data_IF_724294752448
#
_entry.id   IF_724294752448
#
_cell.length_a   1.000
_cell.length_b   1.000
_cell.length_c   1.000
_cell.angle_alpha   90.00
_cell.angle_beta   90.00
_cell.angle_gamma   90.00
#
_symmetry.space_group_name_H-M   'P 1'
#
loop_
_entity.id
_entity.type
_entity.pdbx_description
1 polymer ?
#
# COMPACT_ATOMS: atom_id res chain seq x y z
N UNK A 1 -13.28 52.62 -30.75
CA UNK A 1 -12.18 53.89 -30.26
C UNK A 1 -10.52 53.20 -29.78
N UNK A 2 -9.53 53.89 -30.48
CA UNK A 2 -8.12 53.18 -30.11
C UNK A 2 -7.90 54.08 -28.71
N UNK A 3 -7.60 52.80 -28.17
CA UNK A 3 -6.95 53.32 -26.56
C UNK A 3 -5.25 53.55 -26.95
N UNK A 4 -5.09 54.57 -27.70
CA UNK A 4 -3.32 55.32 -27.63
C UNK A 4 -3.13 55.43 -25.87
N UNK A 5 -2.34 53.99 -25.38
CA UNK A 5 -1.70 54.37 -24.61
C UNK A 5 -0.51 55.27 -24.35
N UNK A 6 -0.86 56.71 -23.92
CA UNK A 6 0.51 57.58 -23.82
C UNK A 6 2.09 57.00 -23.28
N UNK A 7 3.00 57.33 -24.07
CA UNK A 7 4.20 57.26 -23.17
C UNK A 7 4.31 57.60 -21.95
N UNK A 8 3.54 58.35 -21.20
CA UNK A 8 3.78 59.15 -19.80
C UNK A 8 2.89 58.21 -19.28
N UNK A 9 1.42 57.68 -19.96
CA UNK A 9 1.25 56.63 -19.24
C UNK A 9 1.47 55.30 -18.43
N UNK A 10 2.16 54.85 -19.99
CA UNK A 10 3.25 53.88 -19.29
C UNK A 10 4.64 54.25 -18.48
N UNK A 11 4.91 55.48 -18.32
CA UNK A 11 5.93 55.82 -17.42
C UNK A 11 5.39 55.74 -15.93
N UNK A 12 4.32 56.48 -15.93
CA UNK A 12 3.65 56.84 -14.65
C UNK A 12 3.18 54.88 -13.78
N UNK A 13 2.82 54.59 -14.82
CA UNK A 13 2.59 53.19 -14.38
C UNK A 13 3.74 52.07 -13.93
N UNK A 14 4.96 52.16 -14.80
CA UNK A 14 6.47 52.32 -14.13
C UNK A 14 6.44 52.68 -12.68
N UNK A 15 6.51 54.05 -12.39
CA UNK A 15 6.69 54.75 -11.24
C UNK A 15 5.71 54.04 -10.24
N UNK A 16 4.53 53.71 -10.51
CA UNK A 16 3.42 53.00 -9.40
C UNK A 16 3.94 51.46 -8.95
N UNK A 17 4.61 50.97 -10.27
CA UNK A 17 5.54 49.58 -9.92
C UNK A 17 6.32 49.34 -8.98
N UNK A 18 5.83 49.59 -7.49
CA UNK A 18 7.38 49.57 -6.51
C UNK A 18 7.62 48.45 -6.81
N UNK A 19 9.08 48.37 -6.98
CA UNK A 19 9.65 46.87 -6.99
C UNK A 19 9.88 47.15 -5.63
N UNK A 20 9.17 45.96 -5.24
CA UNK A 20 9.19 45.08 -4.03
C UNK A 20 10.68 44.81 -3.96
N UNK A 21 11.37 44.63 -2.38
CA UNK A 21 12.90 44.56 -2.19
C UNK A 21 13.60 43.95 -2.92
N UNK A 22 14.39 44.37 -4.29
CA UNK A 22 15.39 43.89 -5.27
C UNK A 22 15.89 42.97 -4.07
N UNK A 23 16.35 42.07 -5.03
CA UNK A 23 17.25 40.65 -4.80
C UNK A 23 18.05 40.58 -3.42
N UNK A 24 18.73 41.66 -3.08
CA UNK A 24 19.62 41.55 -1.41
C UNK A 24 19.09 40.96 -0.55
N UNK A 25 18.00 40.35 -0.76
CA UNK A 25 17.45 39.87 0.97
C UNK A 25 18.12 38.23 0.99
N UNK A 26 18.83 37.74 -0.24
CA UNK A 26 20.09 36.54 0.23
C UNK A 26 21.62 36.67 -0.18
N UNK A 27 21.28 38.15 0.59
CA UNK A 27 22.83 37.99 0.91
C UNK A 27 23.22 39.39 1.77
N UNK A 28 21.76 39.03 2.89
CA UNK A 28 22.61 39.75 4.45
C UNK A 28 23.10 38.44 5.52
N UNK A 29 24.14 39.34 5.83
CA UNK A 29 24.41 38.56 7.39
C UNK A 29 23.15 38.54 8.07
N UNK A 30 22.92 37.34 8.91
CA UNK A 30 22.02 36.43 9.33
C UNK A 30 21.78 37.13 10.75
N UNK A 31 20.85 37.28 11.16
CA UNK A 31 19.83 37.34 12.78
C UNK A 31 19.76 35.93 12.96
N UNK A 32 19.52 35.60 14.63
CA UNK A 32 19.09 34.51 14.90
C UNK A 32 17.58 33.82 14.64
N UNK A 33 17.57 33.10 13.50
CA UNK A 33 16.08 32.16 13.15
C UNK A 33 15.24 32.99 12.08
N UNK A 34 15.92 33.04 10.97
CA UNK A 34 16.03 33.15 9.54
C UNK A 34 16.61 32.12 8.21
N UNK A 35 16.27 31.37 7.59
CA UNK A 35 16.27 30.43 6.66
C UNK A 35 18.01 31.00 6.04
N UNK A 36 18.65 29.99 6.23
CA UNK A 36 20.09 30.19 5.80
C UNK A 36 20.12 30.28 4.13
N UNK A 37 20.15 31.20 3.16
CA UNK A 37 20.79 31.41 2.25
C UNK A 37 22.13 32.52 1.91
N UNK A 38 23.12 32.50 2.11
CA UNK A 38 23.92 33.74 1.40
C UNK A 38 25.66 32.75 1.84
N UNK A 39 25.96 31.96 0.31
CA UNK A 39 27.01 31.54 0.56
C UNK A 39 27.29 30.88 -0.54
N UNK A 40 28.45 30.58 -1.49
CA UNK A 40 28.82 30.16 -3.02
C UNK A 40 28.91 28.35 -2.87
N UNK A 41 28.38 27.85 -2.38
CA UNK A 41 29.04 26.99 -2.39
C UNK A 41 27.83 25.50 -2.52
N UNK A 42 26.71 26.19 -3.42
CA UNK A 42 25.55 25.57 -3.86
C UNK A 42 25.05 26.02 -5.59
N UNK A 43 24.94 25.31 -6.57
CA UNK A 43 24.67 25.59 -7.53
C UNK A 43 22.99 26.32 -7.71
N UNK A 44 23.29 27.40 -8.28
CA UNK A 44 22.15 28.11 -8.65
C UNK A 44 20.86 27.30 -9.15
N UNK A 45 21.00 26.46 -9.97
CA UNK A 45 19.98 25.07 -10.55
C UNK A 45 19.71 24.43 -9.30
N UNK A 46 20.13 24.49 -8.77
CA UNK A 46 19.61 23.26 -7.36
C UNK A 46 18.22 24.18 -6.47
N UNK A 47 17.98 25.34 -6.61
CA UNK A 47 17.02 26.13 -5.87
C UNK A 47 16.30 26.23 -6.94
N UNK A 48 16.14 25.71 -8.24
CA UNK A 48 15.03 26.08 -9.37
C UNK A 48 14.21 25.07 -9.06
N UNK A 49 12.71 25.19 -8.95
CA UNK A 49 11.58 24.53 -8.88
C UNK A 49 11.77 23.78 -10.29
N UNK A 50 10.79 22.81 -10.80
CA UNK A 50 10.86 22.05 -11.65
C UNK A 50 9.02 22.32 -12.52
N UNK A 51 9.02 22.54 -13.45
CA UNK A 51 8.27 23.48 -14.04
C UNK A 51 7.85 23.04 -15.58
N UNK A 52 6.84 22.39 -15.38
CA UNK A 52 6.07 21.86 -16.93
C UNK A 52 5.38 23.00 -17.76
N UNK A 53 5.89 23.73 -18.14
CA UNK A 53 5.66 25.14 -19.15
C UNK A 53 6.71 25.07 -20.62
N UNK A 54 6.44 25.37 -21.97
CA UNK A 54 6.96 25.66 -23.04
C UNK A 54 8.44 26.28 -22.67
N UNK A 55 9.56 26.18 -23.20
CA UNK A 55 10.59 27.02 -23.45
C UNK A 55 10.21 28.48 -24.11
N UNK A 56 9.62 28.10 -25.29
CA UNK A 56 9.06 29.14 -26.19
C UNK A 56 7.79 29.98 -25.79
N UNK A 57 7.60 30.98 -25.35
CA UNK A 57 6.51 31.52 -24.64
C UNK A 57 5.55 32.29 -25.64
N UNK A 58 4.06 32.26 -26.09
CA UNK A 58 3.45 32.55 -26.50
C UNK A 58 2.76 34.06 -25.93
N UNK A 59 2.69 35.08 -26.62
CA UNK A 59 2.62 36.51 -25.99
C UNK A 59 1.30 36.34 -25.47
N UNK A 60 1.03 36.57 -24.37
CA UNK A 60 -0.20 36.41 -23.14
C UNK A 60 -0.13 35.40 -22.34
N UNK A 61 1.22 34.96 -22.15
CA UNK A 61 1.30 33.78 -21.50
C UNK A 61 2.26 34.05 -21.09
N UNK A 62 2.35 33.32 -19.14
CA UNK A 62 3.15 33.53 -18.70
C UNK A 62 4.53 32.76 -18.94
N UNK A 63 6.18 33.87 -19.19
CA UNK A 63 7.00 32.67 -19.16
C UNK A 63 7.15 32.11 -17.94
N UNK A 64 8.23 31.17 -18.85
CA UNK A 64 8.92 30.04 -17.88
C UNK A 64 9.52 30.71 -16.63
N UNK A 65 10.83 31.63 -16.61
CA UNK A 65 11.79 32.33 -15.89
C UNK A 65 11.00 32.72 -14.95
N UNK A 66 9.76 33.41 -15.31
CA UNK A 66 9.01 34.34 -14.04
C UNK A 66 8.23 33.53 -13.37
N UNK A 67 7.45 32.24 -13.52
CA UNK A 67 6.61 31.28 -13.19
C UNK A 67 7.74 30.50 -11.81
N UNK A 68 9.34 29.96 -12.75
CA UNK A 68 10.21 29.26 -11.62
C UNK A 68 10.77 30.35 -10.47
N UNK A 69 10.79 31.61 -10.68
CA UNK A 69 10.92 32.86 -9.96
C UNK A 69 9.92 32.64 -9.03
N UNK A 70 8.53 33.18 -9.32
CA UNK A 70 7.25 33.45 -8.64
C UNK A 70 7.29 31.43 -7.72
N UNK A 71 7.76 30.66 -7.94
CA UNK A 71 6.99 29.59 -7.30
C UNK A 71 8.82 29.23 -6.23
N UNK A 72 9.83 29.75 -6.39
CA UNK A 72 10.90 29.82 -5.87
C UNK A 72 10.39 30.47 -4.61
N UNK A 73 9.97 31.79 -4.55
CA UNK A 73 9.42 33.23 -3.61
C UNK A 73 8.47 32.20 -2.59
N UNK A 74 7.59 31.23 -3.33
CA UNK A 74 6.21 31.07 -2.78
C UNK A 74 7.20 29.82 -2.08
N UNK A 75 8.04 28.68 -2.71
CA UNK A 75 8.88 28.26 -1.42
C UNK A 75 9.46 28.56 -0.22
N UNK A 76 10.16 29.57 -0.36
CA UNK A 76 11.09 30.15 0.44
C UNK A 76 10.37 30.75 1.58
N UNK A 77 8.83 30.74 1.32
CA UNK A 77 8.03 31.51 2.30
C UNK A 77 7.43 30.64 2.90
N UNK A 78 7.20 29.70 2.94
CA UNK A 78 6.42 28.12 3.44
C UNK A 78 7.67 27.54 4.36
N UNK A 79 7.06 27.05 5.52
CA UNK A 79 8.38 26.71 7.02
C UNK A 79 7.39 25.37 7.09
N UNK A 80 8.11 24.42 7.23
CA UNK A 80 8.13 22.52 6.78
C UNK A 80 7.70 22.49 8.22
N UNK A 81 8.29 23.14 9.50
CA UNK A 81 7.63 22.23 10.67
C UNK A 81 5.93 23.10 10.51
N UNK A 82 6.06 24.57 10.69
CA UNK A 82 4.52 24.38 10.25
C UNK A 82 3.47 23.56 9.46
N UNK A 83 3.72 23.46 7.92
CA UNK A 83 3.25 22.73 7.45
C UNK A 83 2.81 21.04 8.12
N UNK A 84 3.81 20.55 8.54
CA UNK A 84 3.93 19.70 9.04
C UNK A 84 2.81 19.34 9.94
N UNK A 85 2.41 20.61 11.02
CA UNK A 85 1.84 20.58 11.91
C UNK A 85 0.92 20.25 11.48
N UNK A 86 -0.15 21.25 10.71
CA UNK A 86 -1.17 21.79 10.09
C UNK A 86 -1.69 20.03 9.32
N UNK A 87 -1.23 19.63 9.16
CA UNK A 87 -1.46 17.72 8.64
C UNK A 87 -1.38 16.94 9.89
N UNK A 88 -1.48 17.37 11.16
CA UNK A 88 -0.94 16.17 12.06
C UNK A 88 -0.04 15.44 12.60
N UNK A 89 0.94 15.97 11.85
CA UNK A 89 2.58 15.44 12.04
C UNK A 89 3.13 15.79 13.09
N UNK A 90 3.33 15.11 14.30
CA UNK A 90 4.33 15.44 15.23
C UNK A 90 5.92 14.86 14.96
N UNK A 91 6.99 15.63 14.88
CA UNK A 91 8.45 16.00 14.21
C UNK A 91 8.95 14.27 15.63
N UNK A 92 8.77 14.80 16.51
CA UNK A 92 9.26 14.07 17.50
C UNK A 92 8.92 12.30 17.21
N UNK A 93 7.46 12.45 16.71
CA UNK A 93 7.18 10.89 16.40
C UNK A 93 7.71 10.11 15.41
N UNK A 94 8.17 10.68 14.45
CA UNK A 94 8.99 10.22 13.13
C UNK A 94 9.68 9.10 13.38
N UNK A 95 10.53 9.51 14.26
CA UNK A 95 11.53 8.28 14.15
C UNK A 95 10.88 7.45 15.21
N UNK A 96 11.09 5.79 15.08
CA UNK A 96 10.68 5.13 16.31
C UNK A 96 11.91 4.71 17.49
N UNK A 97 11.42 4.53 18.52
CA UNK A 97 11.84 4.70 19.83
C UNK A 97 11.88 3.64 20.55
N UNK A 98 13.09 2.76 21.06
CA UNK A 98 12.53 1.87 21.91
C UNK A 98 11.88 2.40 23.42
N UNK A 99 11.51 1.66 24.02
CA UNK A 99 10.45 1.72 24.88
C UNK A 99 10.51 0.54 25.85
N UNK A 100 11.53 0.72 27.27
CA UNK A 100 11.41 -0.01 28.08
C UNK A 100 10.61 -0.32 28.95
N UNK A 101 9.61 0.60 29.20
CA UNK A 101 8.20 0.79 30.27
C UNK A 101 6.84 1.35 29.08
N UNK A 102 6.60 0.62 28.82
CA UNK A 102 5.02 1.54 27.97
C UNK A 102 3.99 1.67 29.09
N UNK A 103 4.16 2.80 29.56
CA UNK A 103 2.82 3.44 30.51
C UNK A 103 1.68 3.51 29.61
N UNK A 104 0.99 3.36 29.17
CA UNK A 104 0.13 4.17 28.17
C UNK A 104 -1.23 5.10 28.81
N UNK A 105 -1.13 5.55 28.88
CA UNK A 105 -3.04 6.61 29.56
C UNK A 105 -3.68 6.80 28.80
N UNK A 106 -5.08 6.14 28.60
CA UNK A 106 -5.78 5.92 27.88
C UNK A 106 -6.77 7.32 28.24
N UNK A 107 -7.57 7.84 27.19
CA UNK A 107 -8.49 8.97 26.94
C UNK A 107 -8.19 10.25 27.68
N UNK A 108 -6.71 10.95 27.91
CA UNK A 108 -5.71 11.92 27.96
C UNK A 108 -6.51 12.71 27.08
N UNK A 109 -5.72 12.86 25.50
CA UNK A 109 -6.73 13.30 24.42
C UNK A 109 -7.59 12.56 23.79
N UNK A 110 -8.73 13.47 23.54
CA UNK A 110 -9.66 13.26 22.74
C UNK A 110 -9.66 12.58 21.12
N UNK A 111 -8.57 13.37 20.49
CA UNK A 111 -8.54 12.86 19.12
C UNK A 111 -7.53 11.73 19.40
N UNK A 112 -7.08 11.81 19.98
CA UNK A 112 -6.06 9.83 20.50
C UNK A 112 -6.28 9.48 21.48
N UNK A 113 -7.24 8.62 21.65
CA UNK A 113 -7.30 8.23 23.28
C UNK A 113 -6.71 7.55 23.25
N UNK A 114 -5.61 6.57 22.80
CA UNK A 114 -4.77 5.70 22.75
C UNK A 114 -3.36 5.78 22.16
N UNK A 115 -2.65 6.92 22.63
CA UNK A 115 -1.24 7.48 22.07
C UNK A 115 -0.09 6.66 22.07
N UNK A 116 -0.47 4.92 21.58
CA UNK A 116 0.42 4.24 21.64
C UNK A 116 1.82 4.78 20.95
N UNK A 117 3.24 4.67 21.41
CA UNK A 117 4.43 5.53 20.95
C UNK A 117 4.70 4.51 18.90
N UNK A 118 5.04 4.58 18.28
CA UNK A 118 5.63 4.46 17.11
C UNK A 118 6.50 3.37 17.35
N UNK A 119 6.74 2.34 16.82
CA UNK A 119 7.50 1.20 16.73
C UNK A 119 7.78 0.71 15.16
N UNK A 120 7.46 0.83 14.31
CA UNK A 120 7.47 0.77 12.78
C UNK A 120 8.27 1.63 12.18
N UNK A 121 9.79 1.78 11.39
CA UNK A 121 10.40 2.60 10.63
C UNK A 121 9.24 3.31 9.87
N UNK A 122 9.42 4.54 9.54
CA UNK A 122 8.76 5.37 8.29
C UNK A 122 8.25 4.46 7.26
N UNK A 123 9.99 4.80 7.12
CA UNK A 123 10.75 4.58 5.50
C UNK A 123 9.54 3.31 4.88
N UNK A 124 9.30 2.22 5.66
CA UNK A 124 8.56 1.33 4.85
C UNK A 124 6.79 1.99 4.47
N UNK A 125 6.52 2.85 4.74
CA UNK A 125 5.14 3.84 4.71
C UNK A 125 5.63 4.86 3.34
N UNK A 126 6.85 5.19 3.28
CA UNK A 126 7.48 5.99 2.34
C UNK A 126 6.34 5.69 0.86
N UNK A 127 6.41 6.83 0.05
CA UNK A 127 5.39 6.69 -1.04
C UNK A 127 6.44 7.50 -2.11
N UNK A 128 7.08 7.00 -2.95
CA UNK A 128 7.54 7.56 -3.85
C UNK A 128 6.73 8.58 -4.97
N UNK A 129 5.97 8.44 -5.22
CA UNK A 129 4.55 9.00 -6.33
C UNK A 129 4.62 10.68 -6.26
N UNK A 130 4.79 10.86 -4.83
CA UNK A 130 5.21 12.38 -4.07
C UNK A 130 6.22 13.10 -4.82
N UNK A 131 7.47 12.11 -5.49
CA UNK A 131 8.23 12.71 -5.84
C UNK A 131 8.46 13.31 -7.31
N UNK A 132 8.92 14.57 -7.44
CA UNK A 132 8.64 15.41 -8.91
C UNK A 132 9.91 14.74 -9.86
N UNK A 133 11.01 14.32 -9.31
CA UNK A 133 12.07 13.89 -9.95
C UNK A 133 12.99 12.31 -9.28
N UNK A 134 13.41 12.03 -10.30
CA UNK A 134 14.35 10.75 -10.25
C UNK A 134 15.45 11.25 -9.22
N UNK A 135 16.17 10.18 -8.26
CA UNK A 135 17.37 10.86 -7.52
C UNK A 135 18.38 10.77 -8.34
N UNK A 136 18.70 10.35 -9.79
CA UNK A 136 19.88 10.41 -10.70
C UNK A 136 19.11 12.34 -11.15
N UNK A 137 18.20 12.48 -11.58
CA UNK A 137 17.84 13.94 -12.03
C UNK A 137 18.08 15.03 -10.64
N UNK A 138 17.69 14.62 -9.30
CA UNK A 138 18.77 15.75 -8.14
C UNK A 138 19.92 15.19 -8.52
N UNK A 139 20.65 14.35 -8.06
CA UNK A 139 22.16 14.73 -8.43
C UNK A 139 22.44 15.50 -9.32
N UNK A 140 22.34 15.42 -10.53
CA UNK A 140 22.75 16.36 -11.64
C UNK A 140 22.51 17.75 -11.53
N UNK A 141 21.54 18.00 -10.63
CA UNK A 141 21.29 19.88 -10.41
C UNK A 141 22.56 20.44 -9.48
N UNK A 142 23.61 19.28 -9.11
CA UNK A 142 24.58 19.61 -8.22
C UNK A 142 26.28 19.61 -8.96
N UNK A 143 25.87 19.57 -10.60
CA UNK A 143 26.84 19.50 -11.83
C UNK A 143 27.48 20.82 -11.49
N UNK A 144 28.36 21.22 -11.31
CA UNK A 144 29.47 22.64 -11.87
C UNK A 144 30.78 22.50 -12.28
N UNK A 145 31.26 23.43 -12.67
CA UNK A 145 32.68 23.49 -13.47
C UNK A 145 33.76 22.96 -12.71
N UNK A 146 34.07 22.81 -11.18
CA UNK A 146 34.82 22.12 -10.15
C UNK A 146 34.66 20.96 -10.13
N UNK A 147 33.00 20.10 -10.70
CA UNK A 147 32.47 19.04 -9.58
C UNK A 147 31.29 18.90 -9.71
N UNK A 148 31.17 17.93 -8.36
CA UNK A 148 29.55 18.26 -8.16
C UNK A 148 29.16 18.59 -6.57
N UNK A 149 29.23 19.70 -6.87
CA UNK A 149 28.33 20.65 -5.47
C UNK A 149 27.15 20.07 -4.93
N UNK A 150 27.51 20.32 -3.72
CA UNK A 150 25.87 19.80 -2.75
C UNK A 150 24.54 20.57 -3.33
N UNK A 151 23.71 20.07 -2.97
CA UNK A 151 22.54 20.01 -3.38
C UNK A 151 21.89 21.00 -2.11
N UNK A 152 21.30 21.95 -2.18
CA UNK A 152 20.43 22.64 -0.65
C UNK A 152 19.64 22.06 -0.78
N UNK A 153 18.98 21.38 0.55
CA UNK A 153 17.97 20.77 0.85
C UNK A 153 17.88 21.18 2.92
N UNK A 154 16.46 19.91 3.56
CA UNK A 154 16.12 20.27 4.89
C UNK A 154 16.27 18.94 4.76
N UNK A 155 16.76 18.72 6.36
CA UNK A 155 17.03 17.35 6.81
C UNK A 155 16.49 16.55 8.24
N UNK A 156 15.95 15.80 8.15
CA UNK A 156 15.42 15.38 9.29
C UNK A 156 16.99 14.60 10.16
N UNK A 157 17.37 15.71 11.17
CA UNK A 157 18.62 14.76 11.44
C UNK A 157 18.93 15.06 13.38
N UNK A 158 19.79 13.95 13.63
CA UNK A 158 19.86 14.19 15.34
C UNK A 158 20.46 15.34 15.36
N UNK A 159 20.24 16.50 16.73
CA UNK A 159 20.25 16.77 16.91
C UNK A 159 22.01 17.34 17.60
N UNK A 160 22.74 16.34 17.81
CA UNK A 160 24.01 16.25 18.01
C UNK A 160 24.45 15.24 17.31
N UNK A 161 25.69 15.75 16.84
CA UNK A 161 26.44 14.91 15.57
C UNK A 161 26.80 13.89 15.91
N UNK A 162 27.48 13.69 17.18
CA UNK A 162 27.48 12.23 17.99
C UNK A 162 26.94 11.10 18.07
N UNK A 163 25.52 11.18 17.75
CA UNK A 163 24.44 10.35 18.11
C UNK A 163 24.13 9.93 16.59
N UNK A 164 25.32 10.29 15.56
CA UNK A 164 24.81 10.01 14.15
C UNK A 164 25.14 7.84 14.42
N UNK A 165 26.11 8.02 14.82
CA UNK A 165 26.50 6.06 14.83
C UNK A 165 25.58 5.74 16.15
N UNK A 166 24.78 5.95 16.46
CA UNK A 166 23.84 5.62 17.32
C UNK A 166 22.74 4.57 16.88
N UNK A 167 22.36 3.58 17.07
CA UNK A 167 21.11 3.09 17.07
C UNK A 167 20.02 4.22 16.78
N UNK A 168 19.17 4.81 15.83
CA UNK A 168 18.01 5.86 15.69
C UNK A 168 17.22 5.54 16.75
N UNK A 169 16.98 4.37 16.37
CA UNK A 169 15.81 3.64 17.97
C UNK A 169 16.53 4.08 19.26
N UNK A 170 17.37 4.41 19.90
CA UNK A 170 17.78 4.90 21.13
C UNK A 170 16.80 6.24 21.64
N UNK A 171 16.41 6.35 22.58
CA UNK A 171 15.37 7.05 23.20
C UNK A 171 16.53 8.61 23.52
N UNK A 172 17.53 8.60 23.57
CA UNK A 172 18.47 9.16 23.76
C UNK A 172 18.46 10.67 22.51
N UNK A 173 18.25 10.19 21.70
CA UNK A 173 18.78 10.80 20.56
C UNK A 173 17.00 11.84 20.20
N UNK A 174 17.77 12.98 20.43
CA UNK A 174 16.54 13.94 19.38
C UNK A 174 16.87 14.11 17.81
N UNK A 175 15.80 14.21 16.86
CA UNK A 175 15.61 14.82 15.79
C UNK A 175 14.80 16.13 15.61
N UNK A 176 15.23 16.64 14.63
CA UNK A 176 14.99 18.37 14.29
C UNK A 176 15.19 18.15 12.71
N UNK A 177 14.55 19.27 11.95
CA UNK A 177 14.65 19.49 10.97
C UNK A 177 16.06 20.57 10.36
N UNK A 178 17.21 20.50 10.14
CA UNK A 178 18.01 20.78 9.84
C UNK A 178 18.58 21.35 8.56
N UNK A 179 18.75 22.49 8.12
CA UNK A 179 19.46 22.60 6.54
C UNK A 179 20.91 22.23 6.27
N UNK A 180 20.69 21.59 5.32
CA UNK A 180 21.85 20.46 4.94
C UNK A 180 22.03 20.58 3.14
N UNK A 181 23.17 20.21 3.08
CA UNK A 181 23.56 19.58 1.57
C UNK A 181 23.67 18.15 1.36
N UNK A 182 23.20 18.09 0.16
CA UNK A 182 23.01 16.71 -0.13
C UNK A 182 23.95 16.40 -1.02
N UNK A 183 25.35 15.42 -0.77
CA UNK A 183 26.50 15.32 -1.22
C UNK A 183 26.41 14.37 -2.10
N UNK A 184 25.68 12.65 -2.08
CA UNK A 184 25.44 11.76 -2.80
C UNK A 184 24.71 10.83 -2.48
N UNK A 185 24.21 10.15 -3.61
CA UNK A 185 22.77 8.87 -3.75
C UNK A 185 23.76 7.08 -3.86
N UNK A 186 23.17 6.80 -2.90
CA UNK A 186 23.47 5.13 -3.33
C UNK A 186 22.55 4.71 -3.86
N UNK A 187 22.41 4.16 -5.48
CA UNK A 187 21.06 3.42 -5.62
C UNK A 187 20.70 2.21 -5.04
N UNK A 188 21.92 1.27 -4.84
CA UNK A 188 21.78 -0.03 -3.85
C UNK A 188 21.11 0.00 -2.49
N UNK A 189 21.19 0.97 -1.70
CA UNK A 189 20.84 1.52 -0.53
C UNK A 189 19.47 1.96 -0.28
N UNK A 190 19.38 3.24 -2.01
CA UNK A 190 18.35 4.43 -1.36
C UNK A 190 18.69 5.31 -0.51
N UNK A 191 20.28 5.21 -0.21
CA UNK A 191 19.97 6.20 1.12
C UNK A 191 20.82 7.81 -0.10
N UNK A 192 20.30 8.72 0.89
CA UNK A 192 20.86 9.71 0.39
C UNK A 192 22.70 10.38 1.79
N UNK A 193 23.60 10.40 0.97
CA UNK A 193 24.51 11.20 1.50
C UNK A 193 24.49 12.68 1.88
N UNK A 194 24.29 13.19 3.06
CA UNK A 194 24.01 14.62 3.49
C UNK A 194 24.56 14.90 4.42
N UNK A 195 25.27 16.43 4.58
CA UNK A 195 25.85 17.11 5.57
C UNK A 195 25.15 18.30 6.13
N UNK A 196 24.98 18.64 7.61
CA UNK A 196 24.56 19.53 8.26
C UNK A 196 24.99 20.65 7.91
N UNK A 197 24.39 21.89 7.57
CA UNK A 197 25.24 23.39 7.50
C UNK A 197 25.79 23.57 8.78
N UNK A 198 27.55 24.05 8.79
CA UNK A 198 27.52 25.11 10.07
C UNK A 198 27.19 26.16 9.98
N UNK A 199 27.59 26.70 11.13
CA UNK A 199 26.98 28.32 11.55
C UNK A 199 26.92 29.02 10.77
N UNK A 200 27.80 28.94 9.42
CA UNK A 200 27.62 30.46 8.80
C UNK A 200 27.04 29.83 7.33
N UNK A 201 26.16 28.75 7.37
CA UNK A 201 25.09 28.45 6.61
C UNK A 201 25.93 27.22 5.50
N UNK A 202 27.56 27.52 5.91
CA UNK A 202 28.33 27.16 4.57
C UNK A 202 28.27 24.90 4.26
N UNK A 203 28.57 24.55 3.82
CA UNK A 203 28.91 22.91 3.71
C UNK A 203 30.44 22.52 3.26
N UNK A 204 31.20 23.02 4.44
CA UNK A 204 32.72 22.60 4.57
C UNK A 204 32.96 21.24 5.09
N UNK A 205 34.29 21.37 4.43
CA UNK A 205 34.83 19.93 5.49
C UNK A 205 35.96 20.59 6.89
N UNK A 206 36.55 19.31 7.55
CA UNK A 206 37.45 20.26 8.74
C UNK A 206 38.26 21.35 8.11
N UNK A 207 38.98 21.31 7.38
CA UNK A 207 39.59 22.11 6.85
C UNK A 207 39.34 23.48 6.28
N UNK A 208 38.05 24.21 6.22
CA UNK A 208 37.28 24.68 5.71
C UNK A 208 37.07 24.98 4.40
N UNK A 209 37.38 24.02 3.66
CA UNK A 209 36.96 23.95 2.32
C UNK A 209 35.72 23.49 1.43
N UNK A 210 35.16 23.78 0.49
CA UNK A 210 33.66 23.46 0.37
C UNK A 210 33.81 22.03 -0.06
N UNK A 211 32.88 21.17 0.21
CA UNK A 211 33.13 19.72 0.23
C UNK A 211 32.43 19.85 -1.02
N UNK A 212 32.92 18.86 -2.33
CA UNK A 212 33.02 18.24 -3.35
C UNK A 212 32.66 16.95 -3.95
N UNK A 213 32.09 16.23 -4.43
CA UNK A 213 32.23 15.05 -5.31
C UNK A 213 31.73 13.65 -3.82
N UNK A 214 30.66 14.67 -3.25
CA UNK A 214 30.85 13.38 -2.34
C UNK A 214 31.93 12.87 -0.97
N UNK A 215 32.30 14.09 -0.39
CA UNK A 215 33.65 13.98 0.20
C UNK A 215 34.28 12.85 -0.19
N UNK A 216 34.54 12.34 -1.43
CA UNK A 216 35.50 11.51 -2.37
C UNK A 216 36.84 11.80 -2.58
N UNK A 217 38.14 11.31 -1.92
CA UNK A 217 39.39 11.88 -2.24
C UNK A 217 40.07 11.90 -3.38
N UNK A 218 40.43 13.01 -4.12
CA UNK A 218 40.81 13.09 -5.58
C UNK A 218 41.92 11.60 -5.68
N UNK A 219 42.55 11.69 -4.65
CA UNK A 219 44.24 10.68 -4.85
C UNK A 219 43.94 9.28 -4.36
N UNK A 220 42.89 9.35 -3.19
CA UNK A 220 42.95 7.94 -2.60
C UNK A 220 42.03 7.24 -3.22
N UNK A 221 41.01 8.31 -3.76
CA UNK A 221 39.15 7.85 -3.84
C UNK A 221 38.76 6.77 -3.30
N UNK A 222 38.91 6.88 -1.95
CA UNK A 222 38.10 6.32 -0.67
C UNK A 222 36.90 7.85 -0.25
N UNK A 223 35.71 7.98 0.50
CA UNK A 223 34.96 8.76 0.96
C UNK A 223 35.83 8.91 2.24
N UNK A 224 36.03 10.35 2.66
CA UNK A 224 36.12 10.53 4.09
C UNK A 224 35.02 10.96 4.59
N UNK A 225 34.25 10.17 5.73
CA UNK A 225 32.87 10.67 6.64
C UNK A 225 33.41 11.68 7.51
N UNK A 226 32.79 12.32 7.67
CA UNK A 226 32.94 13.91 8.81
C UNK A 226 32.00 13.04 9.97
N UNK A 227 31.72 13.86 11.62
CA UNK A 227 30.94 13.76 12.00
C UNK A 227 29.17 14.14 11.69
N UNK A 228 29.36 15.18 10.85
CA UNK A 228 28.39 16.22 10.57
C UNK A 228 27.45 15.44 9.70
N UNK A 229 27.99 14.39 8.77
CA UNK A 229 27.44 13.59 7.35
C UNK A 229 26.59 12.00 7.97
N UNK A 230 25.74 12.35 7.45
CA UNK A 230 24.93 10.84 7.23
C UNK A 230 24.19 10.35 6.40
N UNK A 231 23.67 9.42 6.42
CA UNK A 231 23.19 8.73 5.43
C UNK A 231 21.81 8.00 5.73
N UNK A 232 20.66 9.20 4.90
CA UNK A 232 19.61 9.31 5.36
C UNK A 232 18.48 8.60 4.47
N UNK A 233 17.65 8.24 4.32
CA UNK A 233 16.19 8.03 3.56
C UNK A 233 15.49 9.19 3.00
N UNK A 234 14.77 8.76 2.08
CA UNK A 234 14.32 9.84 1.28
C UNK A 234 13.23 11.04 1.89
N UNK A 235 12.29 10.16 2.20
CA UNK A 235 11.92 10.71 3.56
C UNK A 235 11.89 11.81 4.50
N UNK A 236 12.91 11.59 4.85
CA UNK A 236 14.15 12.57 5.77
C UNK A 236 15.01 13.56 5.05
N UNK A 237 14.60 13.56 3.99
CA UNK A 237 14.90 14.86 2.79
C UNK A 237 13.77 15.34 1.88
N UNK A 238 14.20 17.41 2.36
CA UNK A 238 13.47 17.97 1.14
C UNK A 238 14.57 18.83 0.40
N UNK A 239 14.20 18.59 -0.81
CA UNK A 239 15.02 19.76 -1.67
C UNK A 239 14.63 20.81 -1.76
N UNK A 240 15.20 21.97 -1.68
CA UNK A 240 15.01 22.87 -1.84
C UNK A 240 14.18 23.73 -2.87
N UNK A 241 14.22 23.11 -4.02
CA UNK A 241 13.88 23.02 -5.03
C UNK A 241 12.41 22.13 -5.30
N UNK A 242 11.69 21.84 -4.12
CA UNK A 242 11.08 20.71 -4.09
C UNK A 242 9.56 22.22 -3.61
N UNK A 243 8.51 21.15 -3.64
CA UNK A 243 7.53 22.10 -3.20
C UNK A 243 6.93 21.77 -1.56
N UNK A 244 7.13 22.28 -0.45
CA UNK A 244 7.08 22.31 0.86
C UNK A 244 5.68 21.29 1.74
N UNK A 245 5.22 21.61 0.40
CA UNK A 245 3.28 21.56 0.45
C UNK A 245 3.34 19.69 0.18
N UNK A 246 4.11 19.68 -1.12
CA UNK A 246 3.76 18.20 -1.35
C UNK A 246 4.90 17.22 -0.37
N UNK A 247 5.99 17.66 0.01
CA UNK A 247 6.93 16.92 0.96
C UNK A 247 6.20 17.20 1.95
N UNK A 248 5.14 17.39 2.88
CA UNK A 248 4.73 17.57 4.03
C UNK A 248 3.87 16.59 3.92
N UNK A 249 3.07 16.47 2.51
CA UNK A 249 1.47 15.69 2.16
C UNK A 249 2.54 14.21 2.44
N UNK A 250 3.74 14.12 1.65
CA UNK A 250 4.44 12.51 1.47
C UNK A 250 4.45 12.10 3.03
N UNK A 251 5.20 12.71 3.68
CA UNK A 251 5.47 12.60 5.41
C UNK A 251 4.34 12.16 6.22
N UNK A 252 3.41 12.83 6.19
CA UNK A 252 1.80 12.93 6.74
C UNK A 252 1.59 11.67 6.29
N UNK A 253 1.49 11.21 5.15
CA UNK A 253 0.97 10.10 4.49
C UNK A 253 1.35 9.01 5.16
N UNK A 254 2.54 8.72 5.31
CA UNK A 254 3.64 8.30 5.71
C UNK A 254 2.90 7.81 7.08
N UNK A 255 3.02 8.90 7.67
CA UNK A 255 2.96 8.71 9.18
C UNK A 255 1.51 8.62 9.35
N UNK A 256 0.40 8.64 8.62
CA UNK A 256 -1.34 8.20 9.11
C UNK A 256 -0.82 6.67 8.61
N UNK A 257 -0.20 6.29 7.82
CA UNK A 257 -0.28 4.42 7.11
C UNK A 257 0.12 3.93 8.25
N UNK A 258 1.59 4.08 8.71
CA UNK A 258 2.09 3.73 9.62
C UNK A 258 1.01 3.24 11.11
N UNK A 259 0.98 4.37 11.53
CA UNK A 259 -0.54 4.65 12.68
C UNK A 259 -1.34 3.83 12.41
N UNK A 260 -1.69 3.34 11.09
CA UNK A 260 -3.00 2.93 10.52
C UNK A 260 -2.46 1.22 10.83
N UNK A 261 -1.32 0.77 10.43
CA UNK A 261 -0.88 0.02 10.20
C UNK A 261 -0.60 -0.83 11.50
N UNK A 262 0.17 0.04 12.25
CA UNK A 262 0.70 -0.18 13.90
C UNK A 262 -1.14 -0.86 14.61
N UNK A 263 -1.99 0.17 14.36
CA UNK A 263 -2.98 -0.29 14.60
C UNK A 263 -3.73 -1.63 14.57
N UNK A 264 -4.19 -1.94 13.47
CA UNK A 264 -4.24 -3.28 12.50
C UNK A 264 -3.41 -4.24 13.25
N UNK A 265 -2.14 -4.23 13.61
CA UNK A 265 -1.49 -5.21 13.92
C UNK A 265 -1.69 -5.52 14.99
N UNK A 266 -2.19 -4.41 16.25
CA UNK A 266 -2.31 -4.52 17.56
C UNK A 266 -4.18 -4.98 17.52
N UNK A 267 -4.74 -4.72 16.74
CA UNK A 267 -6.44 -5.43 16.06
C UNK A 267 -6.31 -7.00 16.41
N UNK A 268 -4.98 -7.17 15.03
CA UNK A 268 -4.92 -8.39 14.85
C UNK A 268 -4.52 -9.52 16.08
N UNK A 269 -3.42 -9.14 16.71
CA UNK A 269 -3.33 -9.73 18.10
C UNK A 269 -4.12 -9.78 19.19
N UNK A 270 -5.21 -8.61 18.97
CA UNK A 270 -5.62 -9.20 20.15
C UNK A 270 -6.63 -10.37 20.12
N UNK A 271 -7.32 -10.20 18.51
CA UNK A 271 -8.54 -10.83 18.19
C UNK A 271 -7.97 -12.66 18.54
N UNK A 272 -6.23 -12.52 17.81
CA UNK A 272 -5.80 -14.08 17.77
C UNK A 272 -5.04 -14.42 19.38
N UNK A 273 -5.72 -13.61 20.19
CA UNK A 273 -5.23 -14.03 21.67
C UNK A 273 -6.97 -14.20 22.71
N UNK A 274 -7.62 -13.57 21.83
CA UNK A 274 -9.12 -14.12 22.57
C UNK A 274 -9.07 -15.42 22.40
N UNK A 275 -9.94 -15.72 24.01
CA UNK A 275 -9.81 -17.07 23.57
C UNK A 275 -11.35 -17.51 22.95
N UNK A 276 -11.17 -19.38 22.77
CA UNK A 276 -11.97 -19.59 21.46
C UNK A 276 -12.62 -20.32 22.39
N UNK A 277 -13.25 -20.66 23.54
CA UNK A 277 -13.61 -21.48 24.51
C UNK A 277 -15.44 -20.40 24.25
N UNK A 278 -16.15 -22.03 23.97
CA UNK A 278 -17.59 -20.97 23.83
C UNK A 278 -18.56 -20.83 22.95
N UNK A 279 -17.18 -20.43 21.70
CA UNK A 279 -17.45 -20.11 20.25
C UNK A 279 -18.52 -21.10 19.77
N UNK A 280 -19.23 -21.01 18.89
CA UNK A 280 -19.82 -21.92 18.12
C UNK A 280 -18.81 -22.72 16.86
N UNK A 281 -19.45 -23.72 16.15
CA UNK A 281 -18.62 -24.32 15.49
C UNK A 281 -19.56 -24.30 14.41
N UNK A 282 -18.69 -24.23 12.93
CA UNK A 282 -19.46 -24.41 11.64
C UNK A 282 -20.14 -25.26 11.91
N UNK A 283 -21.52 -26.00 11.34
CA UNK A 283 -22.47 -27.29 11.62
C UNK A 283 -21.64 -28.14 10.53
N UNK A 284 -21.62 -29.61 11.15
CA UNK A 284 -20.84 -30.57 10.68
C UNK A 284 -21.61 -30.76 9.08
N UNK A 285 -23.25 -30.23 9.12
CA UNK A 285 -23.80 -30.66 7.73
C UNK A 285 -23.09 -29.79 6.76
N UNK A 286 -22.24 -28.53 7.21
CA UNK A 286 -21.18 -27.75 5.98
C UNK A 286 -20.15 -28.28 5.71
N UNK A 287 -19.36 -28.93 6.75
CA UNK A 287 -18.11 -29.70 6.60
C UNK A 287 -18.38 -30.34 5.54
N UNK A 288 -19.65 -31.65 5.71
CA UNK A 288 -19.92 -32.80 5.04
C UNK A 288 -19.99 -32.24 3.62
N UNK A 289 -21.02 -30.97 3.42
CA UNK A 289 -21.07 -30.90 2.05
C UNK A 289 -20.24 -29.94 1.57
N UNK A 290 -19.18 -28.86 2.00
CA UNK A 290 -18.02 -28.95 1.86
C UNK A 290 -17.01 -29.94 0.87
N UNK A 291 -16.53 -30.88 1.93
CA UNK A 291 -15.72 -31.93 1.92
C UNK A 291 -16.30 -33.05 0.60
N UNK A 292 -17.45 -33.20 0.65
CA UNK A 292 -17.91 -33.68 -0.57
C UNK A 292 -17.95 -32.89 -1.93
N UNK A 293 -17.75 -31.28 -1.89
CA UNK A 293 -17.64 -30.94 -2.93
C UNK A 293 -16.16 -30.92 -3.41
N UNK A 294 -15.66 -30.53 -2.56
CA UNK A 294 -13.87 -30.56 -2.38
C UNK A 294 -13.69 -32.05 -3.34
N UNK A 295 -13.94 -32.91 -2.55
CA UNK A 295 -13.56 -34.33 -3.13
C UNK A 295 -14.29 -34.92 -4.71
N UNK A 296 -15.16 -34.05 -5.03
CA UNK A 296 -15.94 -34.48 -6.09
C UNK A 296 -14.55 -34.15 -7.80
N UNK A 297 -13.61 -33.73 -7.36
CA UNK A 297 -12.48 -32.84 -7.84
C UNK A 297 -11.94 -34.77 -8.68
N UNK A 298 -11.81 -34.84 -10.03
CA UNK A 298 -11.19 -35.93 -11.30
C UNK A 298 -10.11 -36.07 -10.45
N UNK A 299 -9.37 -37.10 -10.16
CA UNK A 299 -8.29 -37.65 -9.89
C UNK A 299 -7.60 -37.94 -8.23
N UNK A 300 -8.53 -36.66 -7.82
CA UNK A 300 -7.87 -36.27 -6.14
C UNK A 300 -8.25 -37.52 -5.47
N UNK A 301 -8.90 -38.43 -5.77
CA UNK A 301 -9.41 -39.74 -5.11
C UNK A 301 -7.68 -40.68 -5.13
N UNK A 302 -7.07 -40.40 -5.53
CA UNK A 302 -5.70 -41.31 -5.72
C UNK A 302 -5.05 -40.79 -4.84
N UNK A 303 -4.72 -39.48 -4.53
CA UNK A 303 -3.92 -39.22 -3.63
C UNK A 303 -3.81 -39.72 -2.04
N UNK A 304 -2.70 -40.27 -1.77
CA UNK A 304 -2.56 -41.19 -0.37
C UNK A 304 -2.86 -40.77 0.82
N UNK A 305 -2.69 -39.21 0.64
CA UNK A 305 -2.91 -38.53 1.72
C UNK A 305 -4.06 -37.71 2.14
N UNK A 306 -5.03 -37.88 1.21
CA UNK A 306 -6.05 -37.08 1.04
C UNK A 306 -6.45 -36.75 2.65
N UNK A 307 -7.17 -37.87 3.48
CA UNK A 307 -7.43 -37.67 4.44
C UNK A 307 -6.87 -36.97 5.34
N UNK A 308 -5.57 -37.20 5.43
CA UNK A 308 -4.80 -36.01 6.60
C UNK A 308 -4.99 -34.70 6.24
N UNK A 309 -4.83 -34.43 4.71
CA UNK A 309 -4.88 -32.86 4.25
C UNK A 309 -6.15 -32.42 4.36
N UNK A 310 -7.53 -33.28 4.31
CA UNK A 310 -8.74 -32.92 4.61
C UNK A 310 -8.68 -32.35 6.38
N UNK A 311 -8.43 -33.17 7.10
CA UNK A 311 -8.38 -32.87 8.73
C UNK A 311 -7.16 -31.97 8.54
N UNK A 312 -6.55 -31.10 8.54
CA UNK A 312 -5.44 -30.51 8.25
C UNK A 312 -6.64 -29.06 8.08
N UNK A 313 -6.91 -28.99 6.86
CA UNK A 313 -7.94 -28.08 5.65
C UNK A 313 -9.54 -27.76 7.21
N UNK A 314 -9.65 -28.70 8.13
CA UNK A 314 -10.83 -28.64 8.82
C UNK A 314 -10.45 -28.17 10.03
N UNK A 315 -9.26 -27.83 10.41
CA UNK A 315 -8.91 -27.60 11.62
C UNK A 315 -8.59 -26.10 11.32
N UNK A 316 -7.70 -25.89 10.26
CA UNK A 316 -7.82 -24.43 9.71
C UNK A 316 -8.67 -23.73 9.65
N UNK A 317 -9.94 -24.28 8.70
CA UNK A 317 -11.08 -23.90 8.60
C UNK A 317 -12.04 -23.43 9.96
N UNK A 318 -11.88 -24.78 11.16
CA UNK A 318 -12.14 -24.09 11.91
C UNK A 318 -11.62 -23.00 13.06
N UNK A 319 -10.22 -22.86 12.99
CA UNK A 319 -9.74 -21.90 13.32
C UNK A 319 -9.72 -20.78 12.83
N UNK A 320 -10.25 -20.56 11.48
CA UNK A 320 -10.14 -19.60 11.18
C UNK A 320 -11.72 -18.85 11.43
N UNK A 321 -13.03 -19.60 11.16
CA UNK A 321 -13.86 -19.19 11.81
C UNK A 321 -14.50 -18.79 13.53
N UNK A 322 -13.23 -19.25 14.33
CA UNK A 322 -13.33 -18.87 15.69
C UNK A 322 -12.79 -17.83 15.82
N UNK A 323 -11.57 -17.38 14.89
CA UNK A 323 -10.46 -15.94 14.72
C UNK A 323 -12.26 -15.05 13.92
N UNK A 324 -12.66 -15.08 13.25
CA UNK A 324 -13.74 -14.19 12.69
C UNK A 324 -14.77 -13.71 13.69
N UNK A 325 -15.42 -15.00 14.24
CA UNK A 325 -16.30 -14.59 15.24
C UNK A 325 -15.54 -13.95 16.63
N UNK A 326 -14.50 -14.01 17.34
CA UNK A 326 -13.51 -13.28 17.73
C UNK A 326 -13.69 -11.75 17.37
N UNK A 327 -13.27 -11.79 15.84
CA UNK A 327 -13.14 -10.36 15.51
C UNK A 327 -15.00 -9.78 15.46
N UNK A 328 -16.00 -10.68 15.23
CA UNK A 328 -17.27 -10.08 15.42
C UNK A 328 -17.61 -9.50 16.96
N UNK A 329 -17.14 -10.02 18.12
CA UNK A 329 -17.13 -10.08 18.98
C UNK A 329 -16.86 -8.71 20.17
N UNK A 330 -15.27 -8.68 19.62
CA UNK A 330 -14.50 -7.52 19.19
C UNK A 330 -14.67 -6.00 19.34
N UNK A 331 -15.12 -6.27 17.74
CA UNK A 331 -15.86 -5.06 16.83
C UNK A 331 -17.26 -4.50 17.88
N UNK A 332 -18.13 -5.73 18.19
CA UNK A 332 -19.47 -5.28 19.12
C UNK A 332 -19.05 -4.70 20.13
N UNK A 333 -18.28 -4.94 21.14
CA UNK A 333 -17.86 -4.45 22.14
C UNK A 333 -17.01 -3.29 21.91
N UNK A 334 -16.37 -2.74 21.01
CA UNK A 334 -15.59 -1.74 20.47
C UNK A 334 -16.96 -0.76 20.35
N UNK A 335 -17.66 -1.43 19.80
CA UNK A 335 -18.90 -0.37 19.61
C UNK A 335 -20.28 0.00 20.10
N UNK A 336 -20.38 -0.91 21.25
CA UNK A 336 -21.32 -0.63 22.49
C UNK A 336 -20.41 0.29 23.97
N UNK A 337 -19.00 0.03 23.80
CA UNK A 337 -18.26 0.83 24.84
C UNK A 337 -17.53 1.15 24.32
N UNK A 338 -16.90 1.97 23.37
CA UNK A 338 -16.13 2.96 22.86
C UNK A 338 -15.12 3.36 24.30
N UNK A 339 -15.49 3.47 25.15
CA UNK A 339 -14.45 4.42 26.58
C UNK A 339 -13.50 3.32 27.11
N UNK A 340 -13.96 2.18 27.33
CA UNK A 340 -13.41 0.82 27.86
C UNK A 340 -11.75 0.58 26.89
N UNK A 341 -13.01 0.07 25.97
CA UNK A 341 -11.62 -0.16 24.32
C UNK A 341 -11.19 1.06 23.41
N UNK A 342 -10.90 2.43 24.38
CA UNK A 342 -10.20 3.35 23.38
C UNK A 342 -8.69 2.69 22.68
N UNK A 343 -8.19 1.77 23.69
CA UNK A 343 -6.63 1.22 23.37
C UNK A 343 -7.22 0.50 21.47
N UNK A 344 -8.08 0.00 21.21
CA UNK A 344 -8.74 -0.92 19.91
C UNK A 344 -9.05 0.03 18.78
N UNK A 345 -8.47 -0.12 17.86
CA UNK A 345 -8.86 0.96 16.81
C UNK A 345 -8.92 -0.12 15.62
N UNK A 346 -10.51 -0.21 14.99
CA UNK A 346 -11.08 -0.65 14.39
C UNK A 346 -10.58 -0.74 12.41
N UNK A 347 -10.41 -1.53 12.29
CA UNK A 347 -9.71 -1.65 10.71
C UNK A 347 -10.75 -1.10 9.41
N UNK A 348 -10.05 -0.37 9.09
CA UNK A 348 -11.03 0.36 8.34
C UNK A 348 -11.46 -0.74 6.59
N UNK A 349 -12.70 -1.01 6.90
CA UNK A 349 -13.41 -1.54 6.21
C UNK A 349 -13.57 -1.12 4.72
N UNK A 350 -12.32 -1.81 3.55
CA UNK A 350 -13.14 -1.19 1.89
C UNK A 350 -14.11 -1.67 1.91
N UNK A 351 -14.88 -0.69 1.17
CA UNK A 351 -16.05 -1.10 0.73
C UNK A 351 -15.73 -1.30 -0.45
N UNK A 352 -15.96 -2.12 -1.17
CA UNK A 352 -15.39 -2.61 -2.86
C UNK A 352 -16.74 -1.62 -3.13
N UNK A 353 -16.73 -0.89 -4.03
CA UNK A 353 -18.42 0.20 -4.61
C UNK A 353 -18.63 -1.26 -5.58
N UNK A 354 -20.18 -1.40 -5.40
CA UNK A 354 -20.62 -1.82 -6.00
C UNK A 354 -20.70 -1.79 -7.42
N UNK A 355 -20.03 -2.76 -8.19
CA UNK A 355 -20.45 -2.86 -9.33
C UNK A 355 -21.41 -2.36 -10.34
N UNK A 356 -20.59 -1.38 -10.99
CA UNK A 356 -21.98 -0.37 -11.88
C UNK A 356 -23.03 -1.00 -12.83
N UNK A 357 -21.93 -2.47 -13.23
CA UNK A 357 -23.03 -3.25 -14.49
C UNK A 357 -22.87 -4.74 -13.60
N UNK A 358 -24.08 -5.17 -13.79
CA UNK A 358 -24.18 -6.99 -13.40
C UNK A 358 -23.35 -8.02 -14.24
N UNK A 359 -22.71 -7.61 -15.08
CA UNK A 359 -21.90 -8.37 -15.83
C UNK A 359 -20.30 -8.33 -16.16
N UNK A 360 -19.58 -8.88 -15.93
CA UNK A 360 -18.18 -9.16 -15.80
C UNK A 360 -17.57 -8.93 -16.73
N UNK A 361 -16.62 -7.93 -17.03
CA UNK A 361 -16.47 -7.95 -18.44
C UNK A 361 -15.84 -8.95 -19.75
N UNK A 362 -14.39 -9.25 -18.34
CA UNK A 362 -13.76 -10.57 -19.29
C UNK A 362 -14.22 -11.45 -18.85
N UNK A 363 -15.49 -12.24 -19.12
CA UNK A 363 -16.52 -13.33 -19.57
C UNK A 363 -16.44 -13.76 -21.27
N UNK A 364 -15.59 -14.86 -21.52
CA UNK A 364 -15.21 -14.64 -23.27
C UNK A 364 -16.67 -14.85 -23.58
N UNK A 365 -16.66 -14.32 -24.89
CA UNK A 365 -18.29 -14.87 -25.30
C UNK A 365 -18.47 -16.27 -25.70
N UNK A 366 -19.30 -16.95 -24.65
CA UNK A 366 -19.69 -18.14 -24.66
C UNK A 366 -20.70 -18.38 -24.92
N UNK A 367 -20.98 -19.67 -26.34
CA UNK A 367 -21.75 -19.67 -27.26
C UNK A 367 -23.17 -20.45 -26.97
N UNK A 368 -23.78 -20.09 -25.55
CA UNK A 368 -24.33 -21.17 -25.35
C UNK A 368 -25.58 -21.57 -25.87
N UNK A 369 -26.59 -21.01 -26.94
CA UNK A 369 -27.65 -21.67 -27.43
C UNK A 369 -26.64 -22.44 -28.81
N UNK A 370 -25.83 -22.36 -28.97
CA UNK A 370 -25.15 -23.46 -30.21
C UNK A 370 -24.73 -24.43 -29.34
N UNK A 371 -24.41 -24.47 -28.46
CA UNK A 371 -23.88 -25.27 -26.96
C UNK A 371 -24.88 -26.28 -26.83
N UNK A 372 -25.87 -25.67 -26.50
CA UNK A 372 -27.28 -26.00 -25.46
C UNK A 372 -28.26 -27.05 -26.89
N UNK A 373 -28.13 -26.19 -28.10
CA UNK A 373 -28.78 -26.87 -29.05
C UNK A 373 -27.67 -27.73 -29.65
N UNK A 374 -26.79 -28.11 -29.40
CA UNK A 374 -25.96 -29.42 -30.42
C UNK A 374 -25.79 -30.53 -28.97
N UNK A 375 -26.13 -30.23 -27.40
CA UNK A 375 -26.12 -31.19 -26.78
C UNK A 375 -27.82 -31.68 -26.87
N UNK A 376 -29.11 -30.49 -26.49
CA UNK A 376 -30.37 -31.11 -26.93
C UNK A 376 -30.54 -31.72 -28.23
N UNK A 377 -29.88 -31.77 -29.18
CA UNK A 377 -29.67 -32.84 -30.50
C UNK A 377 -29.00 -33.81 -30.51
N UNK A 378 -28.13 -33.69 -29.50
CA UNK A 378 -27.11 -35.46 -29.40
C UNK A 378 -27.59 -35.77 -28.21
N UNK A 379 -28.45 -35.12 -27.56
CA UNK A 379 -28.94 -36.57 -26.29
C UNK A 379 -30.40 -37.11 -26.55
N UNK A 380 -29.91 -38.42 -25.98
CA UNK A 380 -30.95 -39.34 -26.48
C UNK A 380 -31.79 -39.08 -25.04
N UNK A 381 -31.71 -38.24 -24.52
CA UNK A 381 -33.16 -37.51 -23.17
C UNK A 381 -33.63 -36.63 -23.88
N UNK A 382 -33.42 -35.96 -24.46
CA UNK A 382 -34.15 -34.96 -25.36
C UNK A 382 -35.05 -35.23 -26.80
N UNK A 383 -34.86 -36.33 -27.29
CA UNK A 383 -35.58 -36.43 -28.69
C UNK A 383 -36.80 -37.39 -27.84
N UNK A 384 -38.40 -37.19 -28.14
CA UNK A 384 -39.30 -37.53 -27.84
C UNK A 384 -39.25 -39.22 -28.13
N UNK A 385 -38.77 -39.68 -29.61
CA UNK A 385 -39.17 -40.98 -29.74
C UNK A 385 -38.14 -42.01 -29.45
N UNK A 386 -37.09 -41.11 -28.14
CA UNK A 386 -36.02 -42.09 -27.61
C UNK A 386 -36.90 -42.43 -26.03
N UNK A 387 -37.39 -41.10 -25.53
CA UNK A 387 -38.19 -40.94 -24.70
C UNK A 387 -39.36 -42.34 -24.42
N UNK A 388 -40.19 -42.11 -25.65
CA UNK A 388 -41.00 -43.07 -25.64
C UNK A 388 -40.51 -44.68 -26.03
N UNK A 389 -39.56 -44.73 -26.66
CA UNK A 389 -39.00 -45.65 -26.71
C UNK A 389 -38.44 -46.57 -25.26
N UNK A 390 -37.56 -46.02 -24.91
CA UNK A 390 -37.33 -46.17 -23.55
C UNK A 390 -38.25 -46.39 -22.68
N UNK A 391 -39.49 -45.35 -22.37
CA UNK A 391 -41.01 -46.17 -21.90
C UNK A 391 -41.48 -47.21 -21.72
N UNK A 392 -41.52 -47.76 -23.12
CA UNK A 392 -42.14 -48.92 -23.80
C UNK A 392 -41.44 -49.75 -23.69
N UNK A 393 -40.12 -50.05 -23.44
CA UNK A 393 -39.15 -51.04 -23.37
C UNK A 393 -39.16 -51.45 -21.42
N UNK A 394 -39.21 -50.50 -20.94
CA UNK A 394 -39.76 -50.22 -19.50
C UNK A 394 -40.94 -51.10 -19.38
N UNK A 395 -41.78 -50.59 -19.94
CA UNK A 395 -43.18 -51.09 -20.01
C UNK A 395 -43.20 -52.74 -20.12
N UNK A 396 -42.39 -53.06 -20.95
CA UNK A 396 -42.46 -54.37 -21.40
C UNK A 396 -41.75 -55.45 -20.56
N UNK A 397 -40.33 -54.16 -19.83
CA UNK A 397 -39.66 -55.16 -18.73
C UNK A 397 -40.73 -55.62 -17.61
N UNK A 398 -41.37 -54.40 -17.31
CA UNK A 398 -42.07 -54.36 -15.97
C UNK A 398 -43.54 -56.12 -16.52
N UNK A 399 -43.95 -55.38 -17.89
CA UNK A 399 -45.13 -56.93 -18.16
C UNK A 399 -43.97 -58.04 -17.61
N UNK A 400 -43.20 -58.27 -18.14
CA UNK A 400 -42.34 -59.67 -18.06
C UNK A 400 -42.21 -59.89 -16.84
N UNK A 401 -41.80 -58.84 -15.59
CA UNK A 401 -41.58 -58.98 -14.62
C UNK A 401 -42.32 -59.75 -13.35
N UNK A 402 -43.68 -58.71 -14.01
CA UNK A 402 -45.04 -58.91 -13.01
C UNK A 402 -45.87 -60.07 -13.58
N UNK A 403 -46.10 -60.34 -15.26
CA UNK A 403 -46.51 -61.07 -15.47
C UNK A 403 -46.42 -62.40 -16.63
N UNK A 404 -45.06 -62.32 -16.69
CA UNK A 404 -44.89 -63.62 -17.48
C UNK A 404 -43.50 -64.13 -16.26
N UNK A 405 -43.75 -65.70 -15.86
CA UNK A 405 -42.50 -66.29 -15.33
C UNK A 405 -41.87 -67.29 -16.15
N UNK A 406 -40.71 -66.81 -16.93
CA UNK A 406 -39.77 -67.53 -17.85
C UNK A 406 -39.76 -69.48 -17.06
N UNK A 407 -39.41 -69.61 -15.78
CA UNK A 407 -39.39 -70.67 -15.11
C UNK A 407 -41.13 -70.64 -13.95
N UNK A 408 -41.27 -71.77 -13.78
CA UNK A 408 -42.53 -72.00 -12.78
C UNK A 408 -41.46 -72.33 -11.41
N UNK A 409 -40.75 -71.73 -10.86
CA UNK A 409 -40.52 -71.65 -9.35
C UNK A 409 -41.17 -71.76 -8.02
N UNK A 410 -42.71 -71.60 -8.37
CA UNK A 410 -43.25 -71.70 -7.18
C UNK A 410 -43.87 -73.37 -6.84
N UNK A 411 -42.56 -74.40 -6.83
CA UNK A 411 -43.14 -75.79 -6.64
C UNK A 411 -43.27 -76.26 -5.24
N UNK A 412 -44.53 -76.37 -4.74
CA UNK A 412 -45.04 -76.65 -3.33
C UNK A 412 -44.88 -78.41 -2.96
N UNK A 413 -44.33 -79.13 -4.08
CA UNK A 413 -44.80 -80.51 -4.22
C UNK A 413 -43.51 -81.19 -4.83
N UNK A 414 -42.77 -82.37 -4.37
CA UNK A 414 -41.73 -82.77 -5.26
C UNK A 414 -42.48 -83.91 -6.14
N UNK A 415 -41.98 -83.69 -7.87
CA UNK A 415 -42.21 -84.20 -8.62
C UNK A 415 -40.90 -84.85 -8.98
N UNK A 416 -41.19 -85.77 -10.31
CA UNK A 416 -40.57 -86.82 -10.82
C UNK A 416 -39.50 -86.32 -12.21
N UNK A 417 -39.01 -86.28 -12.68
CA UNK A 417 -38.30 -85.21 -13.76
C UNK A 417 -39.06 -85.37 -14.75
N UNK A 418 -39.04 -86.22 -15.25
CA UNK A 418 -39.90 -85.87 -16.71
C UNK A 418 -41.50 -85.69 -16.61
N UNK A 419 -42.29 -84.55 -15.22
CA UNK A 419 -43.53 -83.96 -15.12
C UNK A 419 -43.11 -82.76 -14.78
N UNK A 420 -41.98 -82.62 -13.82
CA UNK A 420 -40.96 -81.25 -13.91
C UNK A 420 -40.62 -80.86 -15.72
N UNK A 421 -39.56 -81.47 -16.44
CA UNK A 421 -40.01 -81.02 -17.28
C UNK A 421 -41.64 -80.77 -18.47
N UNK A 422 -42.31 -81.61 -18.18
CA UNK A 422 -43.19 -80.98 -19.34
C UNK A 422 -44.01 -79.45 -18.21
N UNK A 423 -43.72 -79.44 -17.23
CA UNK A 423 -44.56 -78.52 -16.36
C UNK A 423 -43.87 -77.20 -16.45
N UNK A 424 -42.05 -77.32 -17.07
CA UNK A 424 -41.51 -76.02 -17.09
C UNK A 424 -41.95 -75.77 -18.66
N UNK A 425 -41.83 -77.18 -19.64
CA UNK A 425 -42.70 -76.41 -21.34
C UNK A 425 -43.97 -75.53 -21.42
N UNK A 426 -44.75 -76.50 -20.79
CA UNK A 426 -46.23 -75.36 -20.23
C UNK A 426 -45.91 -74.16 -19.59
N UNK A 427 -44.84 -73.87 -19.40
CA UNK A 427 -44.89 -72.48 -18.49
C UNK A 427 -43.95 -71.57 -19.46
N UNK A 428 -43.26 -72.35 -20.23
CA UNK A 428 -42.58 -71.40 -21.21
C UNK A 428 -42.89 -70.76 -22.76
N UNK A 429 -44.46 -71.58 -22.69
CA UNK A 429 -45.14 -71.29 -24.18
C UNK A 429 -46.13 -70.10 -24.01
N UNK A 430 -45.28 -69.18 -24.60
CA UNK A 430 -45.95 -67.66 -24.87
C UNK A 430 -47.24 -67.67 -25.12
#
# INVERSE_FOLDING_TARGET
TNFEVTKEQVDKDLERQVFGPHTGIFTKKAKPGESCASGCDFNALAFEPKVQLPVLHVPGEKPRKVEVERLRRLYARLDLPTLLKERGVVTKLLMPKQHTNLNIILMMNPNDPAPFPPYLPLGYFDNTEFDNRTPKEWIKLGIMTMGQAPIPSVCLLPTKDEDGDKDPTDPSIEYDWFDAGVLDYDPETKMYFVQRVDENCRIVDPNGDMVINGSIDPVTGKRNIYPNQFWIERWRLMFRAEDPRIFADRVAFAYQARKQCEAELRYTLYVDCMPMDGLGNLTPKNFEEIEKRAHSTPGLSKFKMLKEATAKLEHEITLDYCRVMNQFILEKAVRDDPSTFAFVTLPLRYEKPAPMYSKFPDVPPYPYAKQSDSFAYSSIYTITESIEAMCLVRAECNNLLNNMSFFNFKITKLFKLHEFESLQDQATTI
#
